data_IF_121065417597
#
_entry.id   IF_121065417597
#
_cell.length_a   1.000
_cell.length_b   1.000
_cell.length_c   1.000
_cell.angle_alpha   90.00
_cell.angle_beta   90.00
_cell.angle_gamma   90.00
#
_symmetry.space_group_name_H-M   'P 1'
#
loop_
_entity.id
_entity.type
_entity.pdbx_description
1 polymer ?
#
# COMPACT_ATOMS: atom_id res chain seq x y z
N UNK A 1 -16.18 69.81 -17.91
CA UNK A 1 -15.35 70.08 -16.69
C UNK A 1 -15.60 68.23 -16.68
N UNK A 2 -14.57 67.26 -16.62
CA UNK A 2 -13.82 66.25 -16.86
C UNK A 2 -14.36 65.14 -15.81
N UNK A 3 -14.95 63.69 -16.20
CA UNK A 3 -14.97 62.69 -16.15
C UNK A 3 -13.79 62.03 -15.15
N UNK A 4 -14.38 60.97 -14.17
CA UNK A 4 -13.65 59.17 -13.78
C UNK A 4 -14.12 58.74 -12.93
N UNK A 5 -15.16 57.93 -13.71
CA UNK A 5 -15.36 56.52 -12.75
C UNK A 5 -14.50 55.22 -12.58
N UNK A 6 -14.83 54.45 -12.04
CA UNK A 6 -13.57 53.76 -11.37
C UNK A 6 -13.37 52.31 -12.78
N UNK A 7 -11.80 51.50 -12.82
CA UNK A 7 -11.55 51.22 -14.00
C UNK A 7 -12.20 49.33 -13.41
N UNK A 8 -12.94 49.02 -14.77
CA UNK A 8 -12.76 47.62 -14.85
C UNK A 8 -11.77 46.48 -15.04
N UNK A 9 -10.21 46.95 -14.81
CA UNK A 9 -9.19 46.08 -15.33
C UNK A 9 -9.13 45.00 -14.40
N UNK A 10 -9.84 44.55 -13.22
CA UNK A 10 -9.61 43.67 -12.57
C UNK A 10 -10.51 42.57 -12.81
N UNK A 11 -11.53 42.75 -13.29
CA UNK A 11 -12.37 41.04 -13.72
C UNK A 11 -11.49 40.68 -15.44
N UNK A 12 -11.05 41.42 -16.15
CA UNK A 12 -10.02 41.41 -17.47
C UNK A 12 -8.86 40.05 -17.24
N UNK A 13 -8.50 40.68 -16.04
CA UNK A 13 -7.02 39.69 -15.95
C UNK A 13 -7.49 38.17 -15.27
N UNK A 14 -8.20 37.99 -14.55
CA UNK A 14 -8.78 37.23 -13.96
C UNK A 14 -9.22 36.00 -15.00
N UNK A 15 -10.43 36.63 -15.81
CA UNK A 15 -10.98 35.79 -16.48
C UNK A 15 -10.14 34.87 -17.53
N UNK A 16 -8.64 35.94 -18.47
CA UNK A 16 -7.49 35.54 -18.89
C UNK A 16 -6.78 34.76 -18.20
N UNK A 17 -6.49 34.51 -17.08
CA UNK A 17 -5.66 33.62 -16.10
C UNK A 17 -6.49 32.51 -16.15
N UNK A 18 -7.79 32.35 -15.52
CA UNK A 18 -8.51 31.17 -16.34
C UNK A 18 -8.97 30.22 -17.08
N UNK A 19 -8.85 30.99 -18.36
CA UNK A 19 -8.80 30.62 -20.00
C UNK A 19 -7.80 29.52 -20.02
N UNK A 20 -6.34 30.31 -19.30
CA UNK A 20 -4.83 29.70 -19.72
C UNK A 20 -4.80 28.40 -18.96
N UNK A 21 -5.20 27.99 -17.66
CA UNK A 21 -5.40 27.40 -16.78
C UNK A 21 -6.08 26.25 -17.38
N UNK A 22 -7.64 26.52 -17.68
CA UNK A 22 -8.16 25.82 -18.69
C UNK A 22 -7.28 24.76 -19.49
N UNK A 23 -6.80 26.23 -20.66
CA UNK A 23 -6.11 25.08 -21.53
C UNK A 23 -4.53 24.31 -21.38
N UNK A 24 -3.98 24.63 -20.23
CA UNK A 24 -3.15 23.64 -19.72
C UNK A 24 -2.98 22.57 -18.86
N UNK A 25 -4.48 22.73 -18.55
CA UNK A 25 -5.41 21.44 -18.18
C UNK A 25 -5.87 20.35 -19.57
N UNK A 26 -6.08 21.11 -20.44
CA UNK A 26 -7.02 20.22 -21.46
C UNK A 26 -5.78 19.82 -22.37
N UNK A 27 -4.68 20.32 -22.23
CA UNK A 27 -3.25 20.07 -22.75
C UNK A 27 -2.66 19.33 -21.95
N UNK A 28 -2.44 18.90 -20.85
CA UNK A 28 -1.60 17.67 -19.95
C UNK A 28 -2.78 16.51 -20.13
N UNK A 29 -4.16 16.78 -20.14
CA UNK A 29 -4.81 15.25 -20.15
C UNK A 29 -4.96 14.99 -21.69
N UNK A 30 -4.67 15.82 -22.50
CA UNK A 30 -4.25 14.95 -24.05
C UNK A 30 -3.02 14.75 -24.58
N UNK A 31 -2.15 14.65 -23.75
CA UNK A 31 -0.81 14.29 -23.32
C UNK A 31 -0.93 13.10 -22.57
N UNK A 32 -1.55 13.18 -21.59
CA UNK A 32 -1.74 11.53 -20.75
C UNK A 32 -2.31 10.44 -21.59
N UNK A 33 -3.14 10.86 -22.33
CA UNK A 33 -4.10 10.24 -23.37
C UNK A 33 -3.67 10.09 -24.58
N UNK A 34 -2.68 10.16 -25.07
CA UNK A 34 -2.02 10.01 -26.18
C UNK A 34 -1.80 8.82 -26.94
N UNK A 35 -1.62 8.99 -27.67
CA UNK A 35 -1.71 6.76 -28.81
C UNK A 35 -0.02 6.89 -28.41
N UNK A 36 0.61 7.71 -28.85
CA UNK A 36 2.40 7.46 -28.44
C UNK A 36 2.85 7.86 -27.36
N UNK A 37 3.80 6.68 -27.16
CA UNK A 37 4.31 6.70 -25.74
C UNK A 37 5.35 7.91 -25.46
N UNK A 38 5.55 8.46 -26.47
CA UNK A 38 6.62 9.53 -26.28
C UNK A 38 5.81 10.98 -25.36
N UNK A 39 4.91 11.38 -26.41
CA UNK A 39 3.12 12.11 -25.76
C UNK A 39 3.05 11.89 -23.91
N UNK A 40 2.69 10.67 -23.71
CA UNK A 40 2.38 10.07 -22.54
C UNK A 40 3.67 10.26 -21.84
N UNK A 41 4.87 9.75 -21.99
CA UNK A 41 5.96 10.31 -21.16
C UNK A 41 5.97 11.73 -20.91
N UNK A 42 5.60 12.49 -21.84
CA UNK A 42 6.13 14.23 -21.49
C UNK A 42 4.88 14.45 -20.51
N UNK A 43 3.35 13.91 -20.83
CA UNK A 43 2.43 14.12 -19.99
C UNK A 43 2.15 13.84 -18.19
N UNK A 44 3.17 12.87 -18.24
CA UNK A 44 3.56 12.49 -17.24
C UNK A 44 4.69 12.72 -16.45
N UNK A 45 5.34 13.74 -17.25
CA UNK A 45 6.71 14.68 -16.90
C UNK A 45 5.73 15.92 -16.47
N UNK A 46 5.00 16.43 -17.39
CA UNK A 46 4.21 17.97 -16.91
C UNK A 46 3.25 17.71 -16.16
N UNK A 47 3.04 16.45 -15.47
CA UNK A 47 1.69 16.48 -14.28
C UNK A 47 2.44 16.43 -13.15
N UNK A 48 3.77 15.81 -13.08
CA UNK A 48 4.88 15.94 -11.97
C UNK A 48 5.49 17.28 -11.73
N UNK A 49 5.49 18.27 -12.99
CA UNK A 49 6.00 19.66 -12.61
C UNK A 49 4.97 20.38 -12.15
N UNK A 50 3.87 20.22 -12.79
CA UNK A 50 2.59 20.91 -12.22
C UNK A 50 2.36 20.55 -10.47
N UNK A 51 2.23 19.26 -10.15
CA UNK A 51 2.57 19.32 -8.57
C UNK A 51 4.09 20.16 -8.32
N UNK A 52 5.13 19.99 -8.46
CA UNK A 52 5.87 20.81 -8.05
C UNK A 52 6.18 22.00 -7.85
N UNK A 53 5.28 23.27 -8.91
CA UNK A 53 5.00 24.54 -9.00
C UNK A 53 4.10 24.85 -8.72
N UNK A 54 2.67 24.46 -8.88
CA UNK A 54 1.67 24.74 -8.49
C UNK A 54 0.53 23.37 -7.81
N UNK A 55 0.74 23.18 -6.94
CA UNK A 55 -0.34 21.88 -6.52
C UNK A 55 -1.86 22.42 -6.52
N UNK A 56 -1.46 23.52 -6.22
CA UNK A 56 -3.25 24.20 -5.92
C UNK A 56 -4.33 23.86 -6.85
N UNK A 57 -3.59 23.97 -8.07
CA UNK A 57 -4.21 23.79 -9.43
C UNK A 57 -4.47 21.98 -9.76
N UNK A 58 -3.61 21.20 -9.53
CA UNK A 58 -3.77 19.76 -9.59
C UNK A 58 -4.93 19.59 -8.30
N UNK A 59 -4.58 19.69 -7.17
CA UNK A 59 -5.50 19.43 -6.32
C UNK A 59 -7.60 20.39 -6.25
N UNK A 60 -7.06 21.32 -6.93
CA UNK A 60 -9.12 22.08 -7.67
C UNK A 60 -9.23 21.03 -8.84
N UNK A 61 -8.69 20.23 -9.56
CA UNK A 61 -8.99 19.48 -10.60
C UNK A 61 -8.54 17.86 -10.59
N UNK A 62 -7.90 17.34 -9.32
CA UNK A 62 -7.34 16.25 -8.90
C UNK A 62 -8.16 15.07 -10.11
N UNK A 63 -9.75 14.43 -9.45
CA UNK A 63 -10.04 13.74 -10.09
C UNK A 63 -9.94 13.70 -11.46
N UNK A 64 -10.14 14.57 -12.65
CA UNK A 64 -9.74 15.05 -13.90
C UNK A 64 -8.34 14.53 -13.96
N UNK A 65 -7.76 15.12 -13.67
CA UNK A 65 -6.42 14.60 -14.01
C UNK A 65 -5.84 13.23 -13.87
N UNK A 66 -6.61 12.76 -12.33
CA UNK A 66 -6.12 11.07 -12.30
C UNK A 66 -6.83 10.25 -12.69
N UNK A 67 -7.78 10.77 -13.35
CA UNK A 67 -8.64 9.82 -14.40
C UNK A 67 -7.49 9.82 -15.67
N UNK A 68 -7.47 10.34 -15.92
CA UNK A 68 -6.62 10.29 -17.02
C UNK A 68 -4.48 10.40 -16.84
N UNK A 69 -4.46 10.19 -15.63
CA UNK A 69 -2.93 9.78 -14.76
C UNK A 69 -2.67 8.03 -14.43
N UNK A 70 -4.42 7.87 -13.90
CA UNK A 70 -4.15 6.54 -13.43
C UNK A 70 -3.48 4.93 -14.33
N UNK A 71 -4.47 5.32 -15.50
CA UNK A 71 -4.29 4.63 -16.28
C UNK A 71 -2.83 4.48 -17.11
N UNK A 72 -1.94 5.24 -16.67
CA UNK A 72 -0.48 5.14 -17.19
C UNK A 72 0.45 4.70 -16.13
N UNK A 73 -0.07 4.56 -14.97
CA UNK A 73 0.44 3.51 -13.89
C UNK A 73 0.12 1.91 -14.07
N UNK A 74 -0.52 1.23 -15.04
CA UNK A 74 -0.88 0.26 -15.89
C UNK A 74 -0.62 0.68 -17.93
N UNK A 75 0.53 1.26 -17.82
CA UNK A 75 0.39 1.17 -19.33
C UNK A 75 1.42 -0.13 -20.15
N UNK A 76 0.70 -0.27 -21.36
CA UNK A 76 0.99 -0.75 -21.81
C UNK A 76 2.80 -1.04 -22.46
N UNK A 77 3.07 0.50 -22.51
CA UNK A 77 4.42 0.60 -22.52
C UNK A 77 5.36 0.52 -21.23
N UNK A 78 6.09 -0.14 -21.23
CA UNK A 78 6.83 -0.44 -19.71
C UNK A 78 7.58 0.95 -19.42
N UNK A 79 8.17 1.42 -20.72
CA UNK A 79 9.16 2.91 -19.97
C UNK A 79 7.76 3.99 -18.81
N UNK A 80 6.80 3.69 -19.81
CA UNK A 80 5.62 5.00 -19.57
C UNK A 80 5.27 4.69 -18.08
N UNK A 81 5.05 3.07 -18.02
CA UNK A 81 4.35 2.57 -17.12
C UNK A 81 5.35 2.73 -15.41
N UNK A 82 6.63 2.54 -15.88
CA UNK A 82 7.60 2.64 -14.82
C UNK A 82 7.57 4.61 -14.38
N UNK A 83 8.26 5.46 -15.59
CA UNK A 83 7.86 6.44 -15.32
C UNK A 83 7.23 7.14 -14.27
N UNK A 84 5.86 6.47 -14.86
CA UNK A 84 4.17 7.08 -14.43
C UNK A 84 4.39 6.64 -13.25
N UNK A 85 4.77 4.96 -12.08
CA UNK A 85 5.06 4.60 -11.14
C UNK A 85 6.22 5.82 -10.30
N UNK A 86 7.29 5.99 -10.20
CA UNK A 86 8.36 7.07 -10.22
C UNK A 86 7.69 8.07 -10.36
N UNK A 87 7.06 9.06 -11.16
CA UNK A 87 6.56 10.64 -10.94
C UNK A 87 5.44 10.38 -9.86
N UNK A 88 4.65 9.12 -9.55
CA UNK A 88 3.77 9.16 -8.95
C UNK A 88 4.04 9.04 -7.06
N UNK A 89 5.63 8.70 -7.07
CA UNK A 89 5.87 8.22 -5.81
C UNK A 89 6.44 9.72 -5.42
N UNK A 90 6.76 10.86 -6.30
CA UNK A 90 7.22 12.37 -6.18
C UNK A 90 6.13 12.99 -6.06
N UNK A 91 4.88 12.79 -6.44
CA UNK A 91 3.41 13.49 -6.31
C UNK A 91 3.08 13.29 -5.05
N UNK A 92 3.01 11.88 -4.43
CA UNK A 92 2.60 12.02 -3.34
C UNK A 92 2.54 12.74 -2.29
N UNK A 93 4.05 13.12 -1.75
CA UNK A 93 4.04 13.88 -1.04
C UNK A 93 3.65 15.10 -0.91
N UNK A 94 3.70 15.62 -2.50
CA UNK A 94 3.05 16.97 -2.78
C UNK A 94 1.69 17.15 -2.60
N UNK A 95 0.58 16.25 -3.09
CA UNK A 95 -0.57 16.12 -2.82
C UNK A 95 -1.34 15.43 -1.46
N UNK A 96 -0.42 14.96 -0.80
CA UNK A 96 -0.84 14.29 0.47
C UNK A 96 -2.61 13.95 0.35
N UNK A 97 -3.19 14.81 1.44
CA UNK A 97 -4.01 13.92 1.74
C UNK A 97 -5.44 14.35 0.72
N UNK A 98 -5.49 14.99 -0.46
CA UNK A 98 -6.29 15.92 -1.24
C UNK A 98 -6.29 14.22 -2.37
N UNK A 99 -4.95 13.25 -2.33
CA UNK A 99 -5.33 12.16 -3.07
C UNK A 99 -6.57 11.24 -2.36
N UNK A 100 -7.25 11.40 -1.22
CA UNK A 100 -7.99 10.38 -0.72
C UNK A 100 -8.90 10.23 -1.70
N UNK A 101 -9.81 11.02 -2.34
CA UNK A 101 -10.85 10.19 -3.74
C UNK A 101 -10.00 9.45 -4.48
N UNK A 102 -8.79 9.72 -5.10
CA UNK A 102 -8.18 9.07 -5.76
C UNK A 102 -7.23 7.38 -5.35
N UNK A 103 -7.61 7.49 -3.54
CA UNK A 103 -6.35 6.41 -3.14
C UNK A 103 -6.70 5.01 -3.50
N UNK A 104 -7.89 4.66 -3.57
CA UNK A 104 -8.59 3.12 -4.14
C UNK A 104 -8.36 2.77 -5.42
N UNK A 105 -8.17 4.19 -6.05
CA UNK A 105 -7.44 3.38 -7.63
C UNK A 105 -6.25 3.59 -8.11
N UNK A 106 -5.32 4.75 -7.15
CA UNK A 106 -3.98 4.03 -7.13
C UNK A 106 -3.84 3.13 -6.43
N UNK A 107 -3.58 2.91 -5.65
CA UNK A 107 -3.48 1.61 -4.64
C UNK A 107 -3.87 0.38 -5.42
N UNK A 108 -4.91 0.14 -6.52
CA UNK A 108 -5.45 -0.82 -7.19
C UNK A 108 -4.23 -1.06 -7.93
N UNK A 109 -3.98 0.15 -8.96
CA UNK A 109 -3.13 0.35 -10.09
C UNK A 109 -1.66 0.12 -9.73
N UNK A 110 -1.14 0.37 -8.84
CA UNK A 110 0.42 0.65 -7.48
C UNK A 110 0.49 -1.01 -7.54
N UNK A 111 -0.68 -2.12 -7.01
CA UNK A 111 -0.16 -2.89 -6.33
C UNK A 111 -0.32 -4.12 -7.34
N UNK A 112 -1.20 -3.87 -8.92
CA UNK A 112 -0.96 -4.97 -10.04
C UNK A 112 0.29 -4.95 -10.53
N UNK A 113 1.49 -3.70 -10.15
CA UNK A 113 2.73 -4.22 -10.16
C UNK A 113 3.55 -4.64 -9.47
N UNK A 114 3.38 -4.98 -8.80
CA UNK A 114 3.68 -5.37 -7.70
C UNK A 114 4.22 -6.95 -8.15
N UNK A 115 3.37 -7.65 -9.28
CA UNK A 115 3.48 -8.50 -9.82
C UNK A 115 4.39 -8.61 -10.97
N UNK A 116 5.13 -7.60 -11.34
CA UNK A 116 5.93 -6.91 -12.80
C UNK A 116 7.09 -7.83 -12.73
N UNK A 117 7.73 -9.14 -13.78
CA UNK A 117 8.73 -9.30 -14.11
C UNK A 117 9.45 -8.36 -14.37
N UNK A 118 9.38 -7.31 -14.50
CA UNK A 118 10.28 -5.99 -15.06
C UNK A 118 10.70 -5.58 -13.49
N UNK A 119 11.47 -5.11 -12.85
CA UNK A 119 12.29 -4.71 -11.67
C UNK A 119 12.32 -3.52 -11.59
N UNK A 120 12.43 -2.67 -12.66
CA UNK A 120 12.06 -1.50 -12.50
C UNK A 120 10.67 -0.71 -12.34
N UNK A 121 9.84 -1.99 -13.04
CA UNK A 121 8.55 -1.00 -12.49
C UNK A 121 7.94 -1.65 -11.52
N UNK A 122 8.72 -2.93 -10.65
CA UNK A 122 8.80 -3.63 -9.28
C UNK A 122 9.49 -2.73 -8.25
N UNK A 123 10.34 -1.84 -8.14
CA UNK A 123 10.87 -1.38 -6.94
C UNK A 123 10.00 0.05 -7.60
N UNK A 124 9.81 0.73 -8.77
CA UNK A 124 8.99 2.20 -8.86
C UNK A 124 7.61 1.70 -7.59
N UNK A 125 7.00 0.90 -7.99
CA UNK A 125 5.82 0.39 -7.07
C UNK A 125 6.21 0.15 -5.74
N UNK A 126 6.87 -0.46 -5.02
CA UNK A 126 7.61 -0.10 -4.31
C UNK A 126 7.67 0.89 -3.55
N UNK A 127 8.26 1.47 -4.28
CA UNK A 127 8.69 3.47 -3.96
C UNK A 127 7.47 4.21 -3.89
N UNK A 128 6.49 3.85 -4.37
CA UNK A 128 5.41 4.58 -4.66
C UNK A 128 4.44 4.12 -3.15
N UNK A 129 3.98 2.74 -2.84
CA UNK A 129 3.66 2.05 -1.88
C UNK A 129 4.46 3.09 -0.32
N UNK A 130 5.83 2.95 -0.50
CA UNK A 130 6.52 3.45 1.40
C UNK A 130 6.01 4.99 0.83
N UNK A 131 6.68 5.69 0.06
CA UNK A 131 5.82 7.33 -0.06
C UNK A 131 4.31 7.19 0.71
N UNK A 132 3.74 6.69 -0.01
CA UNK A 132 2.15 6.47 0.82
C UNK A 132 2.44 6.59 2.01
N UNK A 133 3.12 5.76 2.16
CA UNK A 133 3.18 5.32 4.02
C UNK A 133 3.42 6.67 4.99
N UNK A 134 4.68 7.00 4.37
CA UNK A 134 5.41 8.26 4.67
C UNK A 134 4.56 9.82 4.50
N UNK A 135 3.95 9.69 3.70
CA UNK A 135 3.00 10.76 3.58
C UNK A 135 1.47 11.05 3.54
N UNK A 136 0.45 10.11 4.05
CA UNK A 136 -0.72 10.00 4.16
C UNK A 136 -1.16 9.28 5.89
N UNK A 137 -2.07 9.80 5.79
CA UNK A 137 -3.29 9.21 7.06
C UNK A 137 -3.19 7.61 7.07
N UNK A 138 -2.23 7.07 7.98
CA UNK A 138 -2.10 5.39 8.10
C UNK A 138 -3.12 4.86 8.46
N UNK A 139 -4.27 5.54 8.88
CA UNK A 139 -5.62 5.17 9.21
C UNK A 139 -6.17 4.41 7.60
N UNK A 140 -6.73 5.47 7.10
CA UNK A 140 -6.98 5.27 5.45
C UNK A 140 -6.48 4.53 4.87
N UNK A 141 -5.00 4.54 5.19
CA UNK A 141 -4.05 3.34 3.96
C UNK A 141 -4.38 1.71 4.92
N UNK A 142 -4.17 1.83 6.26
CA UNK A 142 -4.50 0.77 7.14
C UNK A 142 -5.72 -0.48 6.52
N UNK A 143 -6.70 0.83 6.14
CA UNK A 143 -8.80 0.09 5.61
C UNK A 143 -8.41 -0.07 4.32
N UNK A 144 -7.61 0.69 3.31
CA UNK A 144 -7.94 0.39 2.12
C UNK A 144 -6.34 -0.95 1.96
N UNK A 145 -5.84 -0.86 2.74
CA UNK A 145 -4.63 -2.07 2.17
C UNK A 145 -5.13 -2.94 2.72
N UNK A 146 -5.77 -3.47 4.07
CA UNK A 146 -6.53 -4.40 4.90
C UNK A 146 -7.75 -5.03 3.94
N UNK A 147 -8.47 -4.09 2.88
CA UNK A 147 -9.53 -4.35 2.00
C UNK A 147 -9.13 -4.76 1.01
N UNK A 148 -7.72 -4.76 0.26
CA UNK A 148 -7.15 -5.23 -0.47
C UNK A 148 -6.58 -6.91 -0.66
N UNK A 149 -5.87 -6.97 0.72
CA UNK A 149 -5.39 -8.50 0.90
C UNK A 149 -5.75 -9.51 0.17
N UNK A 150 -7.29 -10.00 0.27
CA UNK A 150 -7.93 -10.90 -0.39
C UNK A 150 -8.46 -11.06 -1.41
N UNK A 151 -7.75 -9.71 -2.40
CA UNK A 151 -7.97 -9.89 -3.78
C UNK A 151 -6.90 -10.03 -4.66
N UNK A 152 -5.63 -10.01 -3.69
CA UNK A 152 -4.11 -10.00 -4.29
C UNK A 152 -3.51 -11.47 -4.70
N UNK A 153 -2.76 -11.55 -5.58
CA UNK A 153 -2.17 -12.57 -5.38
C UNK A 153 -0.27 -12.63 -5.77
N UNK A 154 0.27 -13.39 -5.78
CA UNK A 154 1.64 -12.67 -6.56
C UNK A 154 2.83 -12.19 -5.24
N UNK A 155 3.68 -11.48 -5.43
CA UNK A 155 4.03 -10.56 -4.14
C UNK A 155 3.07 -9.91 -4.18
N UNK A 156 2.35 -9.42 -4.61
CA UNK A 156 1.36 -8.23 -4.48
C UNK A 156 0.78 -8.29 -2.98
N UNK A 157 0.33 -9.66 -2.72
CA UNK A 157 -0.33 -10.26 -1.13
C UNK A 157 0.95 -9.93 -0.32
N UNK A 158 1.94 -10.25 -0.46
CA UNK A 158 3.02 -10.58 0.34
C UNK A 158 3.47 -8.93 0.46
N UNK A 159 3.93 -8.22 -0.22
CA UNK A 159 4.60 -6.41 -0.03
C UNK A 159 3.62 -5.86 0.67
N UNK A 160 1.94 -6.11 0.07
CA UNK A 160 0.88 -5.23 0.86
C UNK A 160 0.59 -5.49 2.24
N UNK A 161 0.87 -7.23 2.79
CA UNK A 161 0.60 -7.42 4.28
C UNK A 161 2.21 -7.35 4.82
N UNK A 162 3.03 -7.11 4.48
CA UNK A 162 4.69 -6.93 5.51
C UNK A 162 4.02 -4.99 5.96
N UNK A 163 3.28 -4.06 4.68
CA UNK A 163 3.13 -2.90 4.80
C UNK A 163 2.41 -2.97 5.88
N UNK A 164 1.36 -3.57 5.96
CA UNK A 164 0.19 -4.05 6.86
C UNK A 164 0.91 -4.07 8.19
N UNK A 165 2.02 -4.71 8.43
CA UNK A 165 2.43 -5.29 9.85
C UNK A 165 3.01 -3.61 10.39
N UNK A 166 3.79 -2.80 9.73
CA UNK A 166 4.12 -1.61 9.99
C UNK A 166 2.96 -0.55 10.27
N UNK A 167 1.60 -0.50 9.31
CA UNK A 167 0.51 0.41 10.07
C UNK A 167 0.03 -0.09 10.78
N UNK A 168 -0.44 -1.58 11.40
CA UNK A 168 -0.76 -1.58 12.91
C UNK A 168 0.06 -1.24 13.63
N UNK A 169 1.87 -1.01 13.32
CA UNK A 169 2.56 -0.69 14.76
C UNK A 169 1.99 0.86 15.09
N UNK A 170 1.81 1.84 13.79
CA UNK A 170 1.67 2.95 13.80
C UNK A 170 -0.32 3.57 14.12
N UNK A 171 -1.08 2.70 13.54
CA UNK A 171 -2.44 2.94 13.91
C UNK A 171 -2.85 2.45 15.28
N UNK A 172 -2.62 1.55 16.07
CA UNK A 172 -3.21 0.54 17.40
C UNK A 172 -2.63 1.66 18.64
N UNK A 173 -1.72 2.45 18.28
CA UNK A 173 -1.70 3.51 19.85
C UNK A 173 -2.71 4.24 20.06
N UNK A 174 -3.34 5.02 18.57
CA UNK A 174 -4.25 5.81 18.48
C UNK A 174 -5.91 5.26 18.24
N UNK A 175 -5.66 4.41 17.96
CA UNK A 175 -6.73 3.77 17.21
C UNK A 175 -6.96 2.04 17.03
N UNK A 176 -7.44 1.35 18.91
CA UNK A 176 -6.94 0.21 18.22
C UNK A 176 -8.25 -0.73 18.10
N UNK A 177 -9.66 0.17 17.81
CA UNK A 177 -10.89 -0.96 17.35
C UNK A 177 -10.05 -0.68 15.75
N UNK A 178 -10.03 0.16 14.93
CA UNK A 178 -9.65 0.05 13.44
C UNK A 178 -8.49 -1.13 13.03
N UNK A 179 -7.83 -1.39 13.90
CA UNK A 179 -6.73 -2.33 13.74
C UNK A 179 -7.71 -3.90 13.74
N UNK A 180 -8.82 -4.02 15.04
CA UNK A 180 -8.98 -5.03 15.04
C UNK A 180 -10.48 -5.15 14.13
N UNK A 181 -10.86 -4.60 13.54
CA UNK A 181 -11.82 -4.56 12.52
C UNK A 181 -11.54 -4.85 11.07
N UNK A 182 -10.12 -4.43 10.86
CA UNK A 182 -9.87 -4.45 9.45
C UNK A 182 -8.49 -5.62 9.23
N UNK A 183 -7.86 -5.70 10.12
CA UNK A 183 -6.34 -6.27 10.25
C UNK A 183 -6.99 -8.07 10.71
N UNK A 184 -7.63 -7.82 11.79
CA UNK A 184 -7.76 -9.23 12.35
C UNK A 184 -8.59 -10.10 11.31
N UNK A 185 -9.40 -9.73 10.50
CA UNK A 185 -10.13 -10.89 9.90
C UNK A 185 -9.34 -10.99 8.47
N UNK A 186 -8.05 -9.91 8.46
CA UNK A 186 -6.93 -10.84 7.07
C UNK A 186 -6.44 -11.48 7.67
N UNK A 187 -5.53 -11.46 8.85
CA UNK A 187 -5.04 -12.27 9.94
C UNK A 187 -5.25 -14.02 9.41
N UNK A 188 -6.87 -13.62 9.97
CA UNK A 188 -7.64 -14.74 10.10
C UNK A 188 -7.95 -15.83 8.93
N UNK A 189 -8.38 -14.72 7.67
CA UNK A 189 -8.36 -14.90 6.10
C UNK A 189 -7.07 -16.01 5.80
N UNK A 190 -5.74 -14.61 6.41
CA UNK A 190 -4.40 -15.71 5.66
C UNK A 190 -4.21 -17.12 6.53
N UNK A 191 -4.70 -17.03 7.97
CA UNK A 191 -4.63 -18.63 8.45
C UNK A 191 -5.18 -19.35 8.16
N UNK A 192 -6.48 -19.03 7.49
CA UNK A 192 -7.13 -20.13 7.12
C UNK A 192 -6.92 -20.80 5.95
N UNK A 193 -6.62 -20.09 5.06
CA UNK A 193 -6.72 -20.20 3.72
C UNK A 193 -5.31 -21.10 3.46
N UNK A 194 -4.21 -20.57 4.56
CA UNK A 194 -2.59 -21.51 4.08
C UNK A 194 -2.97 -22.92 4.24
N UNK A 195 -2.50 -23.43 3.07
CA UNK A 195 -2.12 -24.69 3.69
C UNK A 195 -1.01 -25.38 4.16
N UNK A 196 -0.52 -25.71 4.84
CA UNK A 196 0.83 -26.62 5.35
C UNK A 196 2.08 -26.09 5.08
N UNK A 197 2.13 -25.93 4.29
CA UNK A 197 3.31 -25.27 3.19
C UNK A 197 3.74 -23.63 3.03
N UNK A 198 2.32 -22.65 3.91
CA UNK A 198 2.37 -21.17 3.65
C UNK A 198 2.06 -20.77 2.22
N UNK A 199 1.47 -21.82 1.62
CA UNK A 199 0.72 -21.57 0.11
C UNK A 199 -0.46 -21.00 0.38
N UNK A 200 -1.16 -20.04 -0.45
CA UNK A 200 -2.59 -19.98 -0.63
C UNK A 200 -3.44 -20.65 -1.70
N UNK A 201 -4.37 -21.04 -1.48
CA UNK A 201 -4.97 -22.01 -2.92
C UNK A 201 -5.06 -20.43 -4.16
N UNK A 202 -4.19 -21.30 -5.38
CA UNK A 202 -4.70 -20.23 -6.72
C UNK A 202 -4.03 -18.92 -6.28
N UNK A 203 -2.78 -18.73 -5.51
CA UNK A 203 -2.30 -17.82 -5.05
C UNK A 203 -0.34 -17.94 -5.06
N UNK A 204 0.05 -17.84 -6.08
CA UNK A 204 1.73 -17.98 -5.98
C UNK A 204 2.22 -17.30 -4.95
N UNK A 205 2.76 -17.61 -4.11
CA UNK A 205 3.88 -16.84 -3.34
C UNK A 205 3.18 -17.50 -1.97
N UNK A 206 4.94 -17.75 -1.19
CA UNK A 206 4.66 -18.05 0.55
C UNK A 206 4.51 -17.06 1.35
N UNK A 207 2.87 -17.09 2.00
CA UNK A 207 2.85 -15.32 2.79
C UNK A 207 2.91 -16.11 4.45
N UNK A 208 3.93 -17.58 4.55
CA UNK A 208 4.04 -17.54 5.75
C UNK A 208 4.80 -16.60 6.37
N UNK A 209 6.09 -16.11 5.83
CA UNK A 209 6.88 -14.98 6.23
C UNK A 209 6.22 -13.49 6.97
N UNK A 210 5.22 -13.48 6.19
CA UNK A 210 4.40 -12.07 6.12
C UNK A 210 3.46 -12.09 7.37
N UNK A 211 2.82 -13.10 7.51
CA UNK A 211 1.66 -13.28 8.63
C UNK A 211 2.47 -14.01 9.69
N UNK A 212 3.78 -14.46 9.88
CA UNK A 212 4.42 -14.36 11.07
C UNK A 212 4.53 -12.92 11.46
N UNK A 213 4.97 -11.73 10.57
CA UNK A 213 5.57 -10.95 10.84
C UNK A 213 3.70 -10.05 11.10
N UNK A 214 2.97 -9.88 10.69
CA UNK A 214 1.74 -9.56 10.82
C UNK A 214 1.23 -9.42 12.47
N UNK A 215 1.37 -11.35 12.33
CA UNK A 215 0.96 -11.77 13.87
C UNK A 215 1.90 -11.38 14.95
N UNK A 216 2.87 -11.01 14.82
CA UNK A 216 3.85 -10.64 15.59
C UNK A 216 3.80 -8.87 15.80
N UNK A 217 3.33 -8.02 14.77
CA UNK A 217 2.90 -6.81 15.14
C UNK A 217 1.48 -6.65 15.93
N UNK A 218 1.05 -7.58 15.66
CA UNK A 218 -0.25 -7.59 16.26
C UNK A 218 -0.01 -7.77 17.88
N UNK A 219 0.62 -8.92 17.85
CA UNK A 219 0.77 -9.49 19.07
C UNK A 219 1.71 -8.22 20.29
N UNK A 220 2.39 -7.84 19.56
CA UNK A 220 3.62 -6.83 20.11
C UNK A 220 2.55 -5.59 20.75
N UNK A 221 1.49 -5.32 19.86
CA UNK A 221 0.36 -3.81 20.05
C UNK A 221 -0.57 -4.54 20.88
N UNK A 222 -0.75 -5.58 20.75
CA UNK A 222 -2.57 -6.01 21.15
C UNK A 222 -2.05 -6.91 22.93
N UNK A 223 -1.16 -7.76 22.96
CA UNK A 223 -0.58 -8.62 24.21
C UNK A 223 -1.63 -9.64 24.30
N UNK A 224 -2.34 -9.82 25.37
CA UNK A 224 -3.27 -10.59 26.22
C UNK A 224 -4.36 -11.06 25.36
N UNK A 225 -4.72 -9.83 24.83
CA UNK A 225 -6.04 -9.13 23.86
C UNK A 225 -6.17 -10.09 22.51
N UNK A 226 -5.22 -9.95 21.74
CA UNK A 226 -5.35 -11.07 20.45
C UNK A 226 -5.28 -12.27 20.88
N UNK A 227 -5.47 -13.19 21.61
CA UNK A 227 -5.61 -14.44 22.20
C UNK A 227 -6.71 -14.67 22.53
N UNK A 228 -7.48 -13.53 23.46
CA UNK A 228 -8.69 -13.30 23.99
C UNK A 228 -10.00 -13.48 22.38
N UNK A 229 -9.57 -12.87 21.89
CA UNK A 229 -9.98 -12.83 20.19
C UNK A 229 -9.31 -14.14 19.08
N UNK A 230 -9.07 -14.54 19.71
CA UNK A 230 -8.44 -16.10 19.15
C UNK A 230 -9.32 -17.04 19.45
N UNK A 231 -9.52 -16.81 20.51
CA UNK A 231 -10.28 -18.10 21.06
C UNK A 231 -11.36 -18.09 20.77
N UNK A 232 -12.49 -17.03 20.30
CA UNK A 232 -13.58 -16.99 19.51
C UNK A 232 -13.53 -17.72 18.21
N UNK A 233 -12.20 -17.77 17.25
CA UNK A 233 -12.09 -18.46 16.39
C UNK A 233 -12.08 -19.57 15.94
N UNK A 234 -12.42 -20.38 15.12
CA UNK A 234 -12.65 -21.84 15.01
C UNK A 234 -10.96 -22.46 14.62
N UNK A 235 -10.79 -23.81 15.63
CA UNK A 235 -9.88 -24.98 16.05
C UNK A 235 -8.44 -24.41 15.23
N UNK A 236 -8.90 -24.32 13.86
CA UNK A 236 -7.17 -24.48 13.14
C UNK A 236 -6.37 -22.94 12.96
N UNK A 237 -6.88 -21.77 13.50
CA UNK A 237 -6.15 -20.85 13.94
C UNK A 237 -5.74 -21.04 15.07
N UNK A 238 -5.86 -21.37 16.71
CA UNK A 238 -5.32 -22.12 17.40
C UNK A 238 -4.20 -23.02 17.20
N UNK A 239 -3.81 -23.73 16.31
CA UNK A 239 -2.68 -24.64 15.99
C UNK A 239 -1.40 -24.42 15.00
N UNK A 240 -1.84 -22.77 14.69
CA UNK A 240 -0.71 -22.36 13.81
C UNK A 240 0.25 -21.46 14.85
N UNK A 241 -0.86 -20.86 15.68
CA UNK A 241 0.46 -19.72 16.83
C UNK A 241 0.89 -20.64 17.58
N UNK A 242 0.29 -22.08 18.23
CA UNK A 242 1.18 -22.49 18.97
C UNK A 242 2.82 -23.42 18.40
N UNK A 243 2.73 -23.47 16.97
CA UNK A 243 3.87 -23.72 16.63
C UNK A 243 4.67 -22.55 16.29
N UNK A 244 4.70 -21.36 16.80
CA UNK A 244 5.40 -20.27 16.90
C UNK A 244 5.74 -20.01 18.11
N UNK A 245 5.62 -20.76 18.95
CA UNK A 245 6.03 -20.71 20.71
C UNK A 245 6.89 -21.69 20.76
N UNK A 246 7.51 -22.71 19.90
CA UNK A 246 7.90 -24.01 19.99
C UNK A 246 9.84 -24.15 19.53
N UNK A 247 9.73 -22.87 19.53
CA UNK A 247 10.99 -22.52 18.56
C UNK A 247 11.99 -21.69 19.59
N UNK A 248 11.59 -21.20 20.70
CA UNK A 248 12.26 -20.75 21.55
C UNK A 248 12.14 -21.47 23.14
N UNK A 249 13.34 -21.93 24.19
CA UNK A 249 13.40 -22.62 25.28
C UNK A 249 12.44 -23.78 25.16
N UNK A 250 14.05 -24.67 24.97
CA UNK A 250 14.33 -25.60 26.48
C UNK A 250 15.77 -26.53 25.89
N UNK A 251 16.89 -26.05 26.49
CA UNK A 251 18.11 -26.63 26.28
C UNK A 251 17.53 -28.03 27.94
N UNK A 252 17.40 -29.19 27.16
CA UNK A 252 17.99 -30.30 27.84
C UNK A 252 17.80 -30.33 29.65
N UNK A 253 16.92 -30.60 30.20
CA UNK A 253 17.31 -31.03 31.23
C UNK A 253 16.45 -32.27 32.05
N UNK A 254 17.02 -33.48 32.05
CA UNK A 254 16.49 -34.60 32.64
C UNK A 254 15.17 -35.59 32.45
N UNK A 255 14.53 -36.57 32.29
CA UNK A 255 15.74 -37.69 32.97
C UNK A 255 14.91 -39.04 32.97
N UNK A 256 15.64 -40.31 33.16
CA UNK A 256 14.75 -41.42 33.32
C UNK A 256 14.17 -42.38 32.05
N UNK A 257 15.02 -43.64 32.28
CA UNK A 257 15.05 -44.99 32.51
C UNK A 257 15.62 -46.19 32.55
N UNK A 258 15.88 -46.85 33.11
CA UNK A 258 17.17 -47.76 33.81
C UNK A 258 17.47 -49.13 32.65
N UNK A 259 19.32 -49.14 32.59
CA UNK A 259 18.91 -50.44 31.85
C UNK A 259 20.62 -50.89 32.58
N UNK A 260 19.96 -52.12 33.94
CA UNK A 260 21.73 -52.91 34.67
C UNK A 260 21.75 -53.81 33.25
N UNK A 261 23.14 -53.47 33.13
CA UNK A 261 23.96 -54.80 32.71
C UNK A 261 25.30 -54.49 33.18
N UNK A 262 25.53 -55.32 34.19
CA UNK A 262 26.89 -55.30 34.88
C UNK A 262 28.06 -55.88 33.92
N UNK A 263 29.45 -55.50 33.96
CA UNK A 263 29.93 -56.09 33.50
C UNK A 263 31.01 -56.19 34.63
N UNK A 264 31.86 -57.18 35.17
CA UNK A 264 32.57 -57.45 36.23
C UNK A 264 33.90 -57.32 35.79
N UNK A 265 34.98 -56.80 36.45
CA UNK A 265 36.19 -57.28 35.93
C UNK A 265 36.93 -57.91 37.37
N UNK A 266 37.41 -58.95 36.96
CA UNK A 266 38.69 -59.98 37.27
C UNK A 266 38.81 -60.47 36.25
#
# INVERSE_FOLDING_TARGET
MGSNGPRLEGLHSSVRGGLEVTKQLRELMRLLEAKEYQSRMEGVGRLLEHCKARPELITANLVQVFDAFTPRLQDSNKKVNQWALESLAKMIPLLKESLHPMLLSIIIAVADNLNSKNAGIYAAAVTALDAMIESLDNLCLLQAFAGRVRFLSGRAVLDITERLSVLVASVYPQKPQAVERHVLPVLWCLLDNMIGNGVLPGRAGNVRTVVRRLSRSLREQMGSRLQDLAAGQPQQVLKTQRHGQRGTDSKTTGSSCPFQLGYRHI
#
